data_IF_094231901659
#
_entry.id   IF_094231901659
#
_cell.length_a   1.000
_cell.length_b   1.000
_cell.length_c   1.000
_cell.angle_alpha   90.00
_cell.angle_beta   90.00
_cell.angle_gamma   90.00
#
_symmetry.space_group_name_H-M   'P 1'
#
loop_
_entity.id
_entity.type
_entity.pdbx_description
1 polymer ?
2 polymer ?
3 polymer ?
#
loop_
_entity_poly.entity_id
_entity_poly.type
_entity_poly.pdbx_seq_one_letter_code
_entity_poly.pdbx_strand_id
3 'polyribonucleotide' 'GGGGCUAGGCCGGGGGGUUCGGCGUCCCCUGUAACCGGAAACCGCCGAUAUGCCGGGGCCGAAGCCCGAGGGGCGGUUCCCGAAGCCGCCUCUGUAAGGAGGCGGUGGAGGGUUCCCACCCUCGGGCGUGCCU(CCC)' ?
#
# COMPACT_ATOMS: atom_id res chain seq x y z
N UNK A 2 2.34 11.30 14.48
CA UNK A 2 1.43 10.85 15.54
C UNK A 2 0.25 10.06 14.99
N UNK A 3 -0.69 9.73 15.86
CA UNK A 3 -1.89 9.01 15.44
C UNK A 3 -2.97 10.00 15.06
N UNK A 4 -3.81 9.59 14.11
CA UNK A 4 -4.93 10.40 13.66
C UNK A 4 -6.24 9.63 13.93
N UNK A 5 -7.27 10.33 14.41
CA UNK A 5 -8.62 9.77 14.61
C UNK A 5 -9.50 9.93 13.35
N UNK A 6 -9.23 10.99 12.60
CA UNK A 6 -10.04 11.43 11.46
C UNK A 6 -9.35 11.13 10.12
N UNK A 7 -9.90 10.19 9.35
CA UNK A 7 -9.27 9.73 8.10
C UNK A 7 -8.84 10.86 7.17
N UNK A 8 -9.70 11.86 7.01
CA UNK A 8 -9.38 13.00 6.17
C UNK A 8 -8.06 13.63 6.61
N UNK A 9 -7.95 13.98 7.89
CA UNK A 9 -6.80 14.72 8.42
C UNK A 9 -5.50 13.94 8.20
N UNK A 10 -5.63 12.61 8.26
CA UNK A 10 -4.56 11.70 7.91
C UNK A 10 -4.23 11.80 6.41
N UNK A 11 -5.19 11.40 5.57
CA UNK A 11 -4.97 11.32 4.12
C UNK A 11 -4.38 12.57 3.55
N UNK A 12 -4.79 13.72 4.06
CA UNK A 12 -4.29 15.00 3.58
C UNK A 12 -2.82 15.19 3.98
N UNK A 13 -2.52 14.92 5.25
CA UNK A 13 -1.18 15.14 5.80
C UNK A 13 -0.19 14.11 5.23
N UNK A 14 -0.70 12.93 4.91
CA UNK A 14 0.12 11.87 4.33
C UNK A 14 0.58 12.23 2.94
N UNK A 15 -0.35 12.65 2.09
CA UNK A 15 -0.02 13.06 0.73
C UNK A 15 0.96 14.22 0.73
N UNK A 16 0.78 15.18 1.63
CA UNK A 16 1.73 16.30 1.80
C UNK A 16 3.15 15.78 1.97
N UNK A 17 3.28 14.72 2.76
CA UNK A 17 4.58 14.11 3.06
C UNK A 17 5.14 13.42 1.83
N UNK A 18 4.34 12.54 1.22
CA UNK A 18 4.83 11.83 0.07
C UNK A 18 5.41 12.83 -0.94
N UNK A 19 4.71 13.92 -1.18
CA UNK A 19 5.17 14.92 -2.15
C UNK A 19 6.48 15.57 -1.74
N UNK A 20 6.54 16.01 -0.49
CA UNK A 20 7.74 16.69 0.05
C UNK A 20 9.04 15.95 -0.32
N UNK A 21 8.99 14.62 -0.33
CA UNK A 21 10.09 13.78 -0.82
C UNK A 21 9.64 12.35 -1.10
N UNK A 22 9.23 12.08 -2.34
CA UNK A 22 8.59 10.81 -2.68
C UNK A 22 9.47 9.56 -2.61
N UNK A 24 12.00 8.93 -0.32
CA UNK A 24 12.20 8.53 1.07
C UNK A 24 10.98 7.93 1.73
N UNK A 25 9.80 8.26 1.25
CA UNK A 25 8.58 7.86 1.93
C UNK A 25 8.13 6.45 1.54
N UNK A 26 7.55 5.75 2.50
CA UNK A 26 6.93 4.44 2.26
C UNK A 26 5.52 4.40 2.86
N UNK A 27 4.70 3.47 2.37
CA UNK A 27 3.30 3.37 2.79
C UNK A 27 2.92 1.95 3.12
N UNK A 28 2.65 1.71 4.40
CA UNK A 28 2.40 0.37 4.89
C UNK A 28 0.96 0.17 5.37
N UNK A 29 0.46 -1.05 5.15
CA UNK A 29 -0.89 -1.45 5.50
C UNK A 29 -0.85 -2.82 6.18
N UNK A 30 -1.37 -2.91 7.40
CA UNK A 30 -1.38 -4.19 8.13
C UNK A 30 -2.78 -4.66 8.43
N UNK A 31 -3.17 -5.79 7.84
CA UNK A 31 -4.51 -6.36 8.00
C UNK A 31 -4.54 -7.63 8.82
N UNK A 32 -5.48 -7.65 9.74
CA UNK A 32 -5.49 -8.57 10.84
C UNK A 32 -6.90 -9.19 10.96
N UNK A 33 -7.19 -10.20 10.12
CA UNK A 33 -8.56 -10.76 10.07
C UNK A 33 -9.01 -11.33 11.43
N UNK A 34 -8.11 -12.05 12.10
CA UNK A 34 -8.40 -12.69 13.38
C UNK A 34 -8.84 -11.74 14.49
N UNK A 35 -8.20 -10.58 14.60
CA UNK A 35 -8.61 -9.55 15.57
C UNK A 35 -9.59 -8.59 14.93
N UNK A 36 -9.62 -8.58 13.61
CA UNK A 36 -10.57 -7.75 12.89
C UNK A 36 -10.23 -6.28 12.95
N UNK A 37 -8.94 -5.96 12.87
CA UNK A 37 -8.52 -4.57 12.76
C UNK A 37 -7.61 -4.34 11.55
N UNK A 38 -7.32 -3.06 11.32
CA UNK A 38 -6.57 -2.62 10.18
C UNK A 38 -5.73 -1.45 10.63
N UNK A 39 -4.51 -1.36 10.12
CA UNK A 39 -3.63 -0.24 10.42
C UNK A 39 -2.91 0.23 9.17
N UNK A 40 -2.78 1.56 9.05
CA UNK A 40 -2.11 2.17 7.90
C UNK A 40 -1.08 3.16 8.38
N UNK A 41 0.09 3.11 7.75
CA UNK A 41 1.22 3.94 8.15
C UNK A 41 1.83 4.60 6.93
N UNK A 42 2.26 5.84 7.12
CA UNK A 42 3.04 6.53 6.12
C UNK A 42 4.16 7.29 6.79
N UNK A 43 5.38 7.13 6.26
CA UNK A 43 6.56 7.68 6.90
C UNK A 43 7.74 7.83 5.96
N UNK A 44 8.65 8.73 6.36
CA UNK A 44 9.93 8.97 5.70
C UNK A 44 11.07 8.76 6.70
N UNK A 45 10.80 8.03 7.78
CA UNK A 45 11.74 7.76 8.89
C UNK A 45 12.04 8.96 9.81
N UNK A 46 11.73 10.17 9.33
CA UNK A 46 11.88 11.36 10.12
C UNK A 46 10.56 11.60 10.84
N UNK A 47 9.48 11.63 10.07
CA UNK A 47 8.13 11.81 10.57
C UNK A 47 7.35 10.52 10.32
N UNK A 48 6.52 10.15 11.29
CA UNK A 48 5.64 8.98 11.13
C UNK A 48 4.18 9.39 11.27
N UNK A 49 3.30 8.77 10.49
CA UNK A 49 1.88 9.10 10.51
C UNK A 49 1.12 7.81 10.48
N UNK A 50 0.17 7.65 11.40
CA UNK A 50 -0.52 6.37 11.55
C UNK A 50 -2.03 6.51 11.82
N UNK A 51 -2.80 5.56 11.31
CA UNK A 51 -4.25 5.51 11.48
C UNK A 51 -4.69 4.05 11.63
N UNK A 52 -5.47 3.75 12.66
CA UNK A 52 -5.92 2.39 12.96
C UNK A 52 -7.44 2.35 13.07
N UNK A 53 -8.06 1.28 12.55
CA UNK A 53 -9.55 1.20 12.49
C UNK A 53 -10.16 -0.19 12.70
N UNK A 54 -11.45 -0.18 13.06
CA UNK A 54 -12.31 -1.39 13.03
C UNK A 54 -13.58 -1.11 12.23
N UNK A 55 -13.42 -0.32 11.16
CA UNK A 55 -14.55 0.31 10.45
C UNK A 55 -14.59 -0.07 8.96
N UNK A 56 -15.46 -1.02 8.59
CA UNK A 56 -15.49 -1.57 7.24
C UNK A 56 -15.69 -0.50 6.15
N UNK A 57 -16.32 0.60 6.52
CA UNK A 57 -16.44 1.76 5.63
C UNK A 57 -15.06 2.22 5.13
N UNK A 58 -14.08 2.22 6.02
CA UNK A 58 -12.73 2.73 5.73
C UNK A 58 -11.98 1.92 4.67
N UNK A 59 -12.29 0.63 4.55
CA UNK A 59 -11.70 -0.23 3.51
C UNK A 59 -11.75 0.50 2.17
N UNK A 60 -12.94 0.96 1.78
CA UNK A 60 -13.09 1.67 0.51
C UNK A 60 -12.32 2.99 0.49
N UNK A 61 -12.38 3.73 1.59
CA UNK A 61 -11.65 4.99 1.69
C UNK A 61 -10.16 4.76 1.40
N UNK A 62 -9.67 3.62 1.86
CA UNK A 62 -8.27 3.22 1.67
C UNK A 62 -7.94 2.85 0.24
N UNK A 63 -8.80 2.07 -0.42
CA UNK A 63 -8.60 1.72 -1.82
C UNK A 63 -8.24 2.96 -2.63
N UNK A 64 -8.97 4.06 -2.39
CA UNK A 64 -8.72 5.32 -3.08
C UNK A 64 -7.36 5.89 -2.75
N UNK A 65 -7.02 5.90 -1.47
CA UNK A 65 -5.72 6.38 -1.03
C UNK A 65 -4.57 5.61 -1.69
N UNK A 66 -4.61 4.29 -1.59
CA UNK A 66 -3.61 3.42 -2.23
C UNK A 66 -3.57 3.68 -3.73
N UNK A 67 -4.74 3.65 -4.33
CA UNK A 67 -4.84 3.81 -5.76
C UNK A 67 -4.32 5.16 -6.22
N UNK A 68 -4.54 6.24 -5.47
CA UNK A 68 -3.97 7.53 -5.89
C UNK A 68 -2.47 7.57 -5.69
N UNK A 69 -2.00 7.09 -4.54
CA UNK A 69 -0.58 7.08 -4.30
C UNK A 69 0.12 6.38 -5.46
N UNK A 71 -0.76 6.15 -8.51
CA UNK A 71 -0.75 7.06 -9.65
C UNK A 71 0.31 8.14 -9.50
N UNK A 72 0.41 8.72 -8.31
CA UNK A 72 1.42 9.74 -8.01
C UNK A 72 2.85 9.22 -8.11
N UNK A 74 3.91 6.83 -10.08
CA UNK A 74 4.21 6.57 -11.47
C UNK A 74 4.41 7.85 -12.31
N UNK A 75 3.95 9.00 -11.82
CA UNK A 75 4.12 10.27 -12.54
C UNK A 75 5.53 10.82 -12.38
N UNK A 76 5.97 11.63 -13.35
CA UNK A 76 7.29 12.28 -13.29
C UNK A 76 7.41 13.20 -12.09
N UNK A 77 6.73 14.34 -12.15
CA UNK A 77 6.60 15.23 -11.00
C UNK A 77 5.18 15.16 -10.49
N UNK A 78 5.04 14.74 -9.23
CA UNK A 78 3.75 14.50 -8.61
C UNK A 78 3.01 15.80 -8.25
N UNK A 79 3.73 16.92 -8.22
CA UNK A 79 3.11 18.22 -7.98
C UNK A 79 2.35 18.74 -9.21
N UNK A 80 2.41 18.00 -10.31
CA UNK A 80 1.64 18.32 -11.51
C UNK A 80 0.38 17.46 -11.68
N UNK A 81 0.24 16.42 -10.86
CA UNK A 81 -0.97 15.61 -10.86
C UNK A 81 -2.01 16.27 -9.96
N UNK A 82 -3.23 16.46 -10.49
CA UNK A 82 -4.28 17.16 -9.76
C UNK A 82 -5.06 16.22 -8.83
N UNK B 2 9.89 -13.84 -4.13
CA UNK B 2 9.17 -14.09 -5.37
C UNK B 2 8.65 -12.77 -5.97
N UNK B 3 9.36 -12.32 -7.00
CA UNK B 3 8.92 -11.19 -7.78
C UNK B 3 8.02 -11.74 -8.85
N UNK B 4 6.82 -11.17 -8.95
CA UNK B 4 5.79 -11.67 -9.86
C UNK B 4 5.30 -10.56 -10.77
N UNK B 5 4.76 -10.93 -11.92
CA UNK B 5 4.00 -9.99 -12.71
C UNK B 5 2.61 -9.89 -12.10
N UNK B 6 1.99 -8.75 -12.28
CA UNK B 6 0.75 -8.39 -11.60
C UNK B 6 -0.27 -9.53 -11.45
N UNK B 7 -0.47 -10.31 -12.52
CA UNK B 7 -1.44 -11.39 -12.46
C UNK B 7 -1.21 -12.30 -11.26
N UNK B 8 -0.07 -13.00 -11.25
CA UNK B 8 0.16 -14.01 -10.21
C UNK B 8 0.22 -13.35 -8.85
N UNK B 9 0.73 -12.12 -8.81
CA UNK B 9 0.78 -11.33 -7.58
C UNK B 9 -0.63 -11.25 -6.96
N UNK B 10 -1.60 -10.82 -7.75
CA UNK B 10 -2.97 -10.68 -7.28
C UNK B 10 -3.57 -12.03 -6.89
N UNK B 11 -3.17 -13.06 -7.64
CA UNK B 11 -3.52 -14.43 -7.33
C UNK B 11 -2.87 -14.84 -6.00
N UNK B 12 -1.60 -14.50 -5.85
CA UNK B 12 -0.82 -14.87 -4.67
C UNK B 12 -1.18 -14.05 -3.43
N UNK B 13 -1.48 -12.78 -3.65
CA UNK B 13 -1.87 -11.92 -2.55
C UNK B 13 -3.17 -12.42 -2.01
N UNK B 14 -4.12 -12.67 -2.91
CA UNK B 14 -5.36 -13.34 -2.55
C UNK B 14 -5.04 -14.44 -1.53
N UNK B 15 -4.17 -15.39 -1.92
CA UNK B 15 -3.84 -16.51 -1.04
C UNK B 15 -3.47 -16.06 0.37
N UNK B 16 -2.52 -15.14 0.46
CA UNK B 16 -2.02 -14.68 1.77
C UNK B 16 -3.16 -14.33 2.71
N UNK B 17 -4.01 -13.40 2.27
CA UNK B 17 -5.16 -12.96 3.06
C UNK B 17 -5.92 -14.11 3.69
N UNK B 18 -6.17 -15.13 2.86
CA UNK B 18 -7.02 -16.27 3.22
C UNK B 18 -6.37 -17.22 4.20
N UNK B 19 -5.04 -17.20 4.25
CA UNK B 19 -4.32 -18.07 5.17
C UNK B 19 -4.01 -17.39 6.51
N UNK B 20 -4.29 -16.09 6.61
CA UNK B 20 -4.12 -15.35 7.84
C UNK B 20 -5.47 -14.95 8.39
N UNK B 21 -6.36 -15.93 8.44
CA UNK B 21 -7.78 -15.68 8.67
C UNK B 21 -8.18 -15.95 10.13
N UNK B 22 -7.82 -17.14 10.62
CA UNK B 22 -7.93 -17.47 12.05
C UNK B 22 -6.75 -16.92 12.87
N UNK B 23 -5.61 -16.70 12.21
CA UNK B 23 -4.41 -16.26 12.89
C UNK B 23 -3.40 -15.77 11.86
N UNK B 24 -2.81 -14.59 12.10
CA UNK B 24 -1.76 -14.01 11.26
C UNK B 24 -2.03 -12.58 10.81
N UNK B 25 -0.96 -11.79 10.67
CA UNK B 25 -1.02 -10.43 10.10
C UNK B 25 -0.65 -10.43 8.61
N UNK B 26 -1.35 -9.63 7.81
CA UNK B 26 -0.95 -9.41 6.40
C UNK B 26 -0.47 -7.97 6.23
N UNK B 27 0.80 -7.83 5.90
CA UNK B 27 1.42 -6.54 5.62
C UNK B 27 1.45 -6.32 4.12
N UNK B 28 1.07 -5.11 3.70
CA UNK B 28 1.23 -4.67 2.32
C UNK B 28 1.86 -3.30 2.32
N UNK B 29 2.97 -3.17 1.61
CA UNK B 29 3.76 -1.96 1.67
C UNK B 29 4.09 -1.46 0.24
N UNK B 30 4.16 -0.14 0.10
CA UNK B 30 4.09 0.51 -1.19
C UNK B 30 4.96 1.77 -1.19
N UNK B 31 5.64 2.01 -2.30
CA UNK B 31 6.85 2.81 -2.30
C UNK B 31 7.29 3.13 -3.74
N UNK B 32 7.60 4.39 -4.02
CA UNK B 32 8.13 4.74 -5.35
C UNK B 32 9.43 4.00 -5.58
N UNK B 33 9.68 3.57 -6.82
CA UNK B 33 10.79 2.69 -7.12
C UNK B 33 11.73 3.19 -8.23
N UNK B 34 13.03 3.07 -7.99
CA UNK B 34 14.09 3.46 -8.95
C UNK B 34 14.20 2.59 -10.19
N UNK B 35 14.20 1.28 -9.98
CA UNK B 35 14.64 0.32 -10.98
C UNK B 35 15.79 -0.53 -10.44
N UNK B 36 16.45 -0.03 -9.39
CA UNK B 36 17.62 -0.68 -8.75
C UNK B 36 17.58 -2.20 -8.66
N UNK B 37 18.59 -2.83 -9.26
CA UNK B 37 18.85 -4.26 -9.07
C UNK B 37 20.12 -4.48 -8.23
N UNK B 38 20.75 -3.37 -7.78
CA UNK B 38 22.06 -3.38 -7.13
C UNK B 38 22.17 -2.25 -6.10
N UNK B 39 23.25 -2.23 -5.32
CA UNK B 39 23.37 -1.18 -4.30
C UNK B 39 23.80 0.17 -4.88
N UNK B 40 24.11 1.11 -3.98
CA UNK B 40 24.52 2.47 -4.37
C UNK B 40 25.94 2.79 -3.86
N UNK B 41 26.90 2.99 -4.79
CA UNK B 41 28.32 3.13 -4.42
C UNK B 41 28.72 4.50 -3.83
N UNK B 42 30.02 4.73 -3.64
CA UNK B 42 30.56 6.04 -3.25
C UNK B 42 31.66 6.50 -4.21
N UNK B 50 21.04 5.41 -14.98
CA UNK B 50 20.21 4.24 -14.69
C UNK B 50 18.70 4.56 -14.49
N UNK B 51 18.36 5.38 -13.47
CA UNK B 51 17.04 5.35 -12.78
C UNK B 51 15.80 5.73 -13.59
N UNK B 52 14.81 4.84 -13.63
CA UNK B 52 13.49 5.16 -14.17
C UNK B 52 12.59 5.75 -13.08
N UNK B 53 11.75 6.70 -13.46
CA UNK B 53 10.97 7.49 -12.51
C UNK B 53 9.49 7.23 -12.63
N UNK B 54 9.12 6.17 -13.34
CA UNK B 54 7.71 5.87 -13.64
C UNK B 54 7.27 4.50 -13.09
N UNK B 55 7.85 4.12 -11.95
CA UNK B 55 7.63 2.79 -11.38
C UNK B 55 7.26 2.94 -9.93
N UNK B 56 6.45 2.02 -9.44
CA UNK B 56 6.17 1.93 -8.00
C UNK B 56 6.21 0.45 -7.62
N UNK B 57 6.58 0.18 -6.36
CA UNK B 57 6.78 -1.19 -5.89
C UNK B 57 5.76 -1.59 -4.83
N UNK B 58 5.21 -2.79 -4.97
CA UNK B 58 4.32 -3.36 -3.99
C UNK B 58 4.89 -4.62 -3.38
N UNK B 59 4.99 -4.65 -2.05
CA UNK B 59 5.45 -5.81 -1.30
C UNK B 59 4.31 -6.33 -0.44
N UNK B 60 4.22 -7.66 -0.29
CA UNK B 60 3.25 -8.25 0.60
C UNK B 60 3.80 -9.51 1.26
N UNK B 61 3.49 -9.68 2.55
CA UNK B 61 3.87 -10.87 3.29
C UNK B 61 2.97 -11.15 4.49
N UNK B 62 3.09 -12.38 5.00
CA UNK B 62 2.42 -12.78 6.22
C UNK B 62 3.44 -13.13 7.29
N UNK B 63 4.72 -12.83 7.02
CA UNK B 63 5.82 -13.20 7.90
C UNK B 63 6.64 -14.39 7.39
N UNK B 64 5.99 -15.28 6.64
CA UNK B 64 6.62 -16.50 6.12
C UNK B 64 6.97 -16.34 4.63
N UNK B 65 5.95 -16.20 3.78
CA UNK B 65 6.16 -16.06 2.35
C UNK B 65 6.08 -14.60 1.95
N UNK B 66 6.87 -14.21 0.96
CA UNK B 66 6.89 -12.82 0.51
C UNK B 66 6.67 -12.75 -0.98
N UNK B 67 5.88 -11.77 -1.41
CA UNK B 67 5.65 -11.51 -2.82
C UNK B 67 5.74 -10.03 -3.09
N UNK B 68 6.01 -9.69 -4.35
CA UNK B 68 6.08 -8.31 -4.75
C UNK B 68 5.85 -8.16 -6.24
N UNK B 69 5.64 -6.93 -6.67
CA UNK B 69 5.52 -6.63 -8.09
C UNK B 69 5.74 -5.17 -8.42
N UNK B 70 6.10 -4.91 -9.67
CA UNK B 70 6.39 -3.56 -10.14
C UNK B 70 5.38 -3.08 -11.17
N UNK B 71 4.93 -1.84 -10.98
CA UNK B 71 3.80 -1.27 -11.70
C UNK B 71 4.16 0.10 -12.33
N UNK B 72 4.23 0.14 -13.67
CA UNK B 72 4.50 1.38 -14.44
C UNK B 72 3.23 2.02 -14.96
N UNK B 73 3.35 3.21 -15.54
CA UNK B 73 2.19 3.90 -16.12
C UNK B 73 1.45 3.05 -17.14
N UNK B 74 2.18 2.34 -18.00
CA UNK B 74 1.58 1.36 -18.93
C UNK B 74 0.43 0.59 -18.31
N UNK B 75 0.59 0.23 -17.03
CA UNK B 75 -0.19 -0.83 -16.42
C UNK B 75 -0.89 -0.47 -15.10
N UNK B 76 -0.79 0.80 -14.67
CA UNK B 76 -1.45 1.23 -13.44
C UNK B 76 -2.94 1.14 -13.63
N UNK B 77 -3.42 1.86 -14.64
CA UNK B 77 -4.86 2.07 -14.84
C UNK B 77 -5.68 0.79 -14.81
N UNK B 78 -5.16 -0.27 -15.41
CA UNK B 78 -5.73 -1.61 -15.24
C UNK B 78 -5.59 -2.12 -13.79
N UNK B 79 -4.37 -2.09 -13.28
CA UNK B 79 -4.04 -2.67 -11.98
C UNK B 79 -4.79 -2.01 -10.80
N UNK B 80 -4.88 -0.68 -10.80
CA UNK B 80 -5.72 0.08 -9.82
C UNK B 80 -7.01 -0.63 -9.40
N UNK B 82 -8.35 -3.83 -10.45
CA UNK B 82 -8.16 -5.24 -10.05
C UNK B 82 -7.74 -5.39 -8.60
N UNK B 83 -6.77 -4.55 -8.20
CA UNK B 83 -6.24 -4.52 -6.84
C UNK B 83 -7.27 -4.03 -5.84
N UNK B 84 -7.88 -2.87 -6.12
CA UNK B 84 -8.93 -2.33 -5.26
C UNK B 84 -10.01 -3.36 -4.95
N UNK B 85 -10.35 -4.16 -5.95
CA UNK B 85 -11.38 -5.18 -5.82
C UNK B 85 -10.89 -6.34 -4.96
N UNK B 86 -9.65 -6.76 -5.17
CA UNK B 86 -8.98 -7.72 -4.27
C UNK B 86 -9.05 -7.26 -2.80
N UNK B 87 -8.78 -5.98 -2.57
CA UNK B 87 -8.82 -5.45 -1.20
C UNK B 87 -10.22 -5.48 -0.62
N UNK B 88 -11.19 -5.04 -1.42
CA UNK B 88 -12.58 -5.05 -1.00
C UNK B 88 -13.00 -6.48 -0.62
N UNK B 89 -12.69 -7.42 -1.52
CA UNK B 89 -13.13 -8.83 -1.40
C UNK B 89 -12.49 -9.60 -0.24
N UNK B 90 -11.34 -9.13 0.26
CA UNK B 90 -10.60 -9.85 1.30
C UNK B 90 -10.51 -9.18 2.67
N UNK B 92 -12.94 -7.96 4.25
CA UNK B 92 -14.19 -8.09 5.00
C UNK B 92 -13.87 -8.30 6.49
N UNK B 93 -14.90 -8.39 7.31
CA UNK B 93 -14.71 -8.78 8.70
C UNK B 93 -14.39 -7.63 9.64
N UNK B 94 -15.10 -6.51 9.47
CA UNK B 94 -15.03 -5.38 10.40
C UNK B 94 -16.49 -5.02 10.76
N UNK B 95 -16.69 -3.88 11.44
CA UNK B 95 -18.03 -3.49 11.89
C UNK B 95 -18.78 -2.72 10.79
N UNK B 96 -20.10 -2.54 10.92
CA UNK B 96 -20.92 -2.06 9.79
C UNK B 96 -21.94 -0.93 10.04
N UNK B 97 -21.96 -0.35 11.24
CA UNK B 97 -22.89 0.76 11.56
C UNK B 97 -24.35 0.39 11.28
#
# INVERSE_FOLDING_TARGET
XPQYQTWEEFSRAAEKLYLADPXKARVVLKYRHSDGNLCVKVTDDLVCLVYKTDQAQDVKKIEKFHSQLXRLXVAKEARNVTXET
XVLLESEQFLTELTRLFQKCRTSGSVYITLKKYDGRTKPIPKKGTVEGFEPADNKCLLRATDGKKKISTVVSSKEVNKFQXAYSNLLRANXDGLKKRDKKNKTKKTK
#
